data_IF_716545968105
#
_entry.id   IF_716545968105
#
_cell.length_a   1.000
_cell.length_b   1.000
_cell.length_c   1.000
_cell.angle_alpha   90.00
_cell.angle_beta   90.00
_cell.angle_gamma   90.00
#
_symmetry.space_group_name_H-M   'P 1'
#
loop_
_entity.id
_entity.type
_entity.pdbx_description
1 polymer ?
#
# COMPACT_ATOMS: atom_id res chain seq x y z
N UNK A 1 -30.00 10.20 11.78
CA UNK A 1 -29.37 11.37 12.37
C UNK A 1 -29.55 12.83 11.77
N UNK A 2 -29.82 12.69 10.29
CA UNK A 2 -30.32 13.49 9.39
C UNK A 2 -31.66 14.17 9.77
N UNK A 3 -32.02 12.84 9.97
CA UNK A 3 -33.37 13.08 10.59
C UNK A 3 -34.22 13.49 12.05
N UNK A 4 -32.94 14.04 12.52
CA UNK A 4 -33.29 14.20 14.02
C UNK A 4 -32.82 15.63 14.17
N UNK A 5 -32.71 16.41 12.90
CA UNK A 5 -32.11 17.69 11.94
C UNK A 5 -30.86 17.94 12.38
N UNK A 6 -30.23 17.45 12.61
CA UNK A 6 -28.18 17.54 12.41
C UNK A 6 -28.33 18.20 10.78
N UNK A 7 -27.66 19.34 10.79
CA UNK A 7 -27.47 20.22 9.98
C UNK A 7 -26.12 19.21 9.17
N UNK A 8 -25.75 19.29 7.59
CA UNK A 8 -24.43 18.67 6.89
C UNK A 8 -23.00 18.84 7.67
N UNK A 9 -23.33 20.08 8.66
CA UNK A 9 -22.06 20.58 8.93
C UNK A 9 -21.93 19.74 10.56
N UNK A 10 -23.15 19.72 11.27
CA UNK A 10 -23.05 18.91 12.85
C UNK A 10 -22.89 17.48 12.26
N UNK A 11 -23.02 16.40 10.78
CA UNK A 11 -22.57 15.59 10.39
C UNK A 11 -21.22 15.39 10.82
N UNK A 12 -20.81 16.16 9.45
CA UNK A 12 -19.05 16.81 9.73
C UNK A 12 -18.04 16.42 10.88
N UNK A 13 -19.01 17.57 11.61
CA UNK A 13 -18.56 17.76 13.26
C UNK A 13 -18.37 16.25 14.09
N UNK A 14 -19.63 15.66 13.85
CA UNK A 14 -19.54 14.18 14.94
C UNK A 14 -18.66 13.43 14.38
N UNK A 15 -18.32 13.24 12.90
CA UNK A 15 -17.27 12.38 12.29
C UNK A 15 -16.10 12.35 13.02
N UNK A 16 -15.40 14.10 12.86
CA UNK A 16 -14.54 14.32 12.81
C UNK A 16 -14.17 14.19 14.87
N UNK A 17 -14.81 14.35 15.80
CA UNK A 17 -14.57 14.59 16.58
C UNK A 17 -14.59 12.70 17.50
N UNK A 18 -15.51 12.10 16.93
CA UNK A 18 -15.38 10.16 16.80
C UNK A 18 -13.71 9.84 16.49
N UNK A 19 -13.56 10.78 15.10
CA UNK A 19 -11.96 10.38 14.86
C UNK A 19 -11.23 11.08 15.80
N UNK A 20 -11.21 11.83 16.53
CA UNK A 20 -9.90 12.84 17.46
C UNK A 20 -10.34 11.72 18.43
N UNK A 21 -10.96 11.36 19.06
CA UNK A 21 -11.60 10.44 20.48
C UNK A 21 -10.63 9.06 20.29
N UNK A 22 -11.10 8.62 18.83
CA UNK A 22 -10.05 7.13 18.97
C UNK A 22 -8.44 7.78 18.43
N UNK A 23 -8.16 8.35 18.19
CA UNK A 23 -6.34 8.75 17.09
C UNK A 23 -5.74 9.25 18.19
N UNK A 24 -6.39 9.98 19.34
CA UNK A 24 -5.18 10.75 20.15
C UNK A 24 -5.28 9.75 21.44
N UNK A 25 -6.12 8.96 21.46
CA UNK A 25 -5.54 7.81 23.02
C UNK A 25 -5.07 6.76 21.52
N UNK A 26 -4.97 6.53 21.12
CA UNK A 26 -4.05 5.34 19.45
C UNK A 26 -2.64 5.82 20.29
N UNK A 27 -2.34 7.05 19.51
CA UNK A 27 -1.32 7.83 19.22
C UNK A 27 -0.41 7.66 20.64
N UNK A 28 -1.29 8.21 21.88
CA UNK A 28 -0.11 8.23 22.88
C UNK A 28 -0.08 6.78 23.41
N UNK A 29 -0.80 6.05 23.11
CA UNK A 29 -0.66 4.56 23.05
C UNK A 29 0.46 4.05 22.77
N UNK A 30 0.35 4.27 21.26
CA UNK A 30 1.36 3.70 20.81
C UNK A 30 3.25 4.34 20.83
N UNK A 31 3.04 5.30 21.69
CA UNK A 31 4.06 6.07 21.73
C UNK A 31 5.29 5.64 23.32
N UNK A 32 4.32 5.10 24.00
CA UNK A 32 4.66 4.82 25.05
C UNK A 32 4.89 3.00 24.87
N UNK A 33 3.91 2.75 24.37
CA UNK A 33 4.04 0.87 23.53
C UNK A 33 5.57 0.66 22.65
N UNK A 34 5.92 1.55 22.56
CA UNK A 34 7.30 1.84 21.54
C UNK A 34 8.45 1.55 21.87
N UNK A 35 8.91 2.14 23.29
CA UNK A 35 10.27 1.91 24.10
C UNK A 35 10.35 0.65 24.26
N UNK A 36 9.36 0.11 25.27
CA UNK A 36 9.95 -1.88 25.33
C UNK A 36 9.89 -2.50 24.29
N UNK A 37 9.39 -1.78 23.27
CA UNK A 37 8.97 -2.37 21.52
C UNK A 37 10.50 -2.13 21.40
N UNK A 38 11.21 -1.17 20.80
CA UNK A 38 12.62 -0.99 20.50
C UNK A 38 13.74 -1.82 21.74
N UNK A 39 13.32 -1.88 22.78
CA UNK A 39 14.44 -2.63 24.09
C UNK A 39 14.53 -3.75 23.00
N UNK A 40 13.22 -4.79 23.40
CA UNK A 40 13.57 -5.75 23.03
C UNK A 40 13.35 -6.32 21.71
N UNK A 41 13.19 -5.51 20.93
CA UNK A 41 14.20 -5.88 19.34
C UNK A 41 15.37 -5.59 19.23
N UNK A 42 15.89 -4.31 20.12
CA UNK A 42 17.41 -4.59 20.17
C UNK A 42 18.45 -5.51 21.00
N UNK A 43 17.51 -6.14 22.06
CA UNK A 43 18.48 -7.23 22.69
C UNK A 43 18.37 -8.69 21.90
N UNK A 44 17.36 -8.85 21.08
CA UNK A 44 17.13 -9.83 20.01
C UNK A 44 17.88 -9.96 18.96
N UNK A 45 18.29 -8.35 18.16
CA UNK A 45 18.93 -8.33 17.10
C UNK A 45 20.32 -8.05 17.04
N UNK A 46 20.83 -7.37 18.48
CA UNK A 46 22.34 -7.45 18.52
C UNK A 46 22.91 -7.79 19.95
N UNK A 47 23.51 -9.21 19.59
CA UNK A 47 24.33 -9.73 20.81
C UNK A 47 25.83 -8.92 21.04
N UNK A 48 25.83 -9.23 22.00
CA UNK A 48 27.07 -7.85 22.78
C UNK A 48 28.33 -7.80 22.27
N UNK A 49 28.66 -8.62 21.06
CA UNK A 49 29.74 -8.97 20.52
C UNK A 49 29.96 -7.85 19.48
N UNK A 50 28.95 -7.53 19.24
CA UNK A 50 28.38 -6.65 17.93
C UNK A 50 29.53 -4.85 18.26
N UNK A 51 29.81 -4.83 19.83
CA UNK A 51 30.42 -3.20 19.99
C UNK A 51 29.43 -2.16 19.75
N UNK A 52 28.12 -2.31 19.87
CA UNK A 52 27.06 -1.20 19.01
C UNK A 52 25.90 -1.55 20.25
N UNK A 53 26.02 -0.14 21.30
CA UNK A 53 25.32 0.22 22.04
C UNK A 53 24.03 1.06 21.45
N UNK A 54 23.20 0.53 20.80
CA UNK A 54 21.80 1.39 20.34
C UNK A 54 21.00 1.87 21.69
N UNK A 55 20.82 3.21 21.11
CA UNK A 55 19.94 4.08 21.62
C UNK A 55 18.64 3.74 21.99
N UNK A 56 18.19 3.25 22.73
CA UNK A 56 16.53 3.16 23.21
C UNK A 56 15.50 4.22 22.60
N UNK A 57 15.84 5.32 23.12
CA UNK A 57 15.57 6.40 22.43
C UNK A 57 15.20 7.07 21.44
N UNK A 58 13.96 7.35 20.22
CA UNK A 58 14.10 7.62 19.15
C UNK A 58 14.80 9.58 19.41
N UNK A 59 15.35 9.55 18.09
CA UNK A 59 15.32 10.94 17.40
C UNK A 59 14.16 11.94 17.68
N UNK A 60 14.20 13.28 18.69
CA UNK A 60 13.27 13.88 18.39
C UNK A 60 12.68 14.16 16.70
N UNK A 61 13.27 14.01 15.71
CA UNK A 61 11.99 14.44 14.44
C UNK A 61 11.49 13.21 14.08
N UNK A 62 12.08 11.80 14.48
CA UNK A 62 11.19 10.47 14.30
C UNK A 62 10.32 10.59 14.94
N UNK A 63 10.02 10.99 16.11
CA UNK A 63 8.92 11.38 17.25
C UNK A 63 7.89 12.31 16.47
N UNK A 64 8.33 13.13 16.16
CA UNK A 64 7.56 14.73 15.25
C UNK A 64 6.73 14.25 14.14
N UNK A 65 7.87 13.47 13.11
CA UNK A 65 7.10 12.56 12.02
C UNK A 65 6.07 11.33 12.19
N UNK A 66 6.84 10.57 13.06
CA UNK A 66 5.55 9.77 13.78
C UNK A 66 4.13 10.38 14.49
N UNK A 67 4.24 11.16 15.45
CA UNK A 67 3.01 12.00 15.65
C UNK A 67 1.99 12.84 14.73
N UNK A 68 3.17 13.37 13.88
CA UNK A 68 2.30 14.19 12.60
C UNK A 68 1.65 13.02 11.50
N UNK A 69 2.39 11.91 10.91
CA UNK A 69 2.07 10.88 9.93
C UNK A 69 0.60 10.34 11.18
N UNK A 70 0.70 9.73 12.67
CA UNK A 70 0.08 9.01 12.62
C UNK A 70 -1.56 10.11 13.67
N UNK A 71 -1.73 11.39 13.33
CA UNK A 71 -2.83 11.83 13.31
C UNK A 71 -3.64 12.42 12.43
N UNK A 72 -2.28 12.63 11.16
CA UNK A 72 -3.11 12.92 9.94
C UNK A 72 -3.67 11.71 9.09
N UNK A 73 -3.01 10.78 9.04
CA UNK A 73 -3.78 9.66 8.26
C UNK A 73 -5.02 9.12 8.69
N UNK A 74 -5.85 9.43 9.91
CA UNK A 74 -6.69 8.93 10.24
C UNK A 74 -7.82 10.09 9.77
N UNK A 75 -7.73 11.28 10.22
CA UNK A 75 -8.36 12.59 9.67
C UNK A 75 -8.64 12.29 7.95
N UNK A 76 -7.72 12.43 7.52
CA UNK A 76 -7.58 12.26 6.13
C UNK A 76 -8.38 10.70 5.75
N UNK A 77 -8.78 9.90 6.14
CA UNK A 77 -8.94 9.06 5.99
C UNK A 77 -10.47 9.12 6.00
N UNK A 78 -10.97 9.79 7.36
CA UNK A 78 -12.52 10.13 7.69
C UNK A 78 -12.95 11.08 6.05
N UNK A 79 -12.23 11.46 5.58
CA UNK A 79 -13.19 12.01 4.41
C UNK A 79 -14.07 11.08 3.40
N UNK A 80 -13.35 9.82 3.29
CA UNK A 80 -14.16 8.35 2.47
C UNK A 80 -15.59 8.41 3.43
N UNK A 81 -15.61 7.95 4.35
CA UNK A 81 -17.05 7.98 5.71
C UNK A 81 -17.52 9.14 5.54
N UNK A 82 -17.44 10.42 5.53
CA UNK A 82 -17.79 11.66 5.58
C UNK A 82 -18.92 12.16 3.66
N UNK A 83 -17.78 11.56 2.98
CA UNK A 83 -18.77 11.66 1.69
C UNK A 83 -20.45 10.89 1.81
N UNK A 84 -19.49 9.62 1.95
CA UNK A 84 -20.17 8.09 1.93
C UNK A 84 -21.65 8.64 2.78
N UNK A 85 -21.45 8.67 3.79
CA UNK A 85 -22.84 9.57 4.59
C UNK A 85 -23.61 10.82 4.06
N UNK A 86 -22.64 11.82 3.45
CA UNK A 86 -23.23 13.32 2.92
C UNK A 86 -24.10 13.11 1.73
N UNK A 87 -23.91 11.67 0.86
CA UNK A 87 -24.21 11.55 -0.35
C UNK A 87 -25.34 10.52 -0.52
N UNK A 88 -25.79 9.67 0.83
CA UNK A 88 -26.91 9.43 1.12
C UNK A 88 -28.59 9.63 0.92
N UNK A 89 -29.36 9.26 0.44
CA UNK A 89 -30.61 9.69 0.85
C UNK A 89 -31.37 8.98 1.53
N UNK A 90 -31.97 10.33 2.50
CA UNK A 90 -32.93 10.17 3.81
C UNK A 90 -33.52 9.01 3.41
N UNK A 91 -34.33 8.94 2.36
CA UNK A 91 -35.25 7.91 2.03
C UNK A 91 -34.70 6.34 1.84
N UNK A 92 -33.63 5.78 1.12
CA UNK A 92 -32.99 5.32 0.92
C UNK A 92 -32.54 4.61 2.27
N UNK A 93 -32.30 5.46 3.34
CA UNK A 93 -31.55 5.18 4.73
C UNK A 93 -32.55 4.59 5.73
N UNK A 94 -33.73 5.01 5.77
CA UNK A 94 -35.30 4.52 6.06
C UNK A 94 -35.67 3.30 6.25
N UNK A 95 -35.09 2.99 5.16
CA UNK A 95 -36.15 1.37 4.72
C UNK A 95 -34.40 0.10 4.93
N UNK A 96 -34.90 0.08 6.08
CA UNK A 96 -33.87 -0.56 6.59
C UNK A 96 -34.29 -2.78 5.68
N UNK A 97 -35.24 -2.40 6.06
CA UNK A 97 -36.27 -3.77 5.35
C UNK A 97 -35.40 -4.42 3.52
N UNK A 98 -34.74 -3.45 3.12
CA UNK A 98 -34.50 -3.54 1.62
C UNK A 98 -33.08 -4.33 1.69
N UNK A 99 -32.95 -5.20 0.52
CA UNK A 99 -32.22 -6.03 0.20
C UNK A 99 -31.00 -4.65 0.00
N UNK A 100 -29.68 -4.69 0.72
CA UNK A 100 -28.46 -3.83 0.10
C UNK A 100 -28.53 -3.85 -1.50
N UNK A 101 -28.72 -4.77 -2.23
CA UNK A 101 -28.27 -5.08 -3.11
C UNK A 101 -29.64 -4.27 -4.11
N UNK A 102 -29.03 -3.50 -4.46
CA UNK A 102 -29.90 -2.59 -5.75
C UNK A 102 -30.52 -3.41 -6.87
N UNK A 103 -31.36 -3.65 -7.04
CA UNK A 103 -31.95 -4.47 -8.33
C UNK A 103 -31.06 -4.40 -9.38
N UNK A 104 -30.87 -5.14 -10.11
CA UNK A 104 -29.95 -4.81 -11.51
C UNK A 104 -29.94 -3.54 -12.17
N UNK A 105 -29.29 -2.67 -12.14
CA UNK A 105 -28.64 -1.45 -12.37
C UNK A 105 -28.68 -2.00 -13.74
N UNK A 106 -29.45 -1.76 -15.16
CA UNK A 106 -29.29 -1.92 -16.15
C UNK A 106 -28.55 -0.22 -16.67
N UNK A 107 -27.41 -0.04 -16.29
CA UNK A 107 -26.75 0.99 -17.03
C UNK A 107 -26.43 0.41 -18.58
N UNK A 108 -27.53 1.11 -19.40
CA UNK A 108 -27.44 0.90 -20.56
C UNK A 108 -26.10 1.92 -21.17
N UNK A 109 -24.65 1.07 -21.24
CA UNK A 109 -23.59 2.00 -21.51
C UNK A 109 -23.85 1.70 -22.95
N UNK A 110 -23.87 2.87 -23.36
CA UNK A 110 -23.08 3.50 -25.21
C UNK A 110 -21.66 2.71 -25.25
N UNK A 111 -21.28 1.70 -26.12
CA UNK A 111 -20.34 0.68 -26.06
C UNK A 111 -19.20 1.85 -26.82
N UNK A 112 -19.96 3.03 -27.87
CA UNK A 112 -19.56 3.84 -28.72
C UNK A 112 -18.53 4.78 -28.17
N UNK A 113 -18.53 4.93 -26.75
CA UNK A 113 -17.77 5.98 -26.39
C UNK A 113 -16.24 5.40 -25.56
N UNK A 114 -15.22 5.94 -26.81
CA UNK A 114 -14.08 5.42 -26.47
C UNK A 114 -13.40 5.82 -25.42
N UNK A 115 -13.16 5.38 -24.69
CA UNK A 115 -12.97 5.82 -22.91
C UNK A 115 -11.19 6.07 -23.25
N UNK A 116 -10.63 7.40 -24.24
CA UNK A 116 -9.37 7.34 -24.46
C UNK A 116 -8.68 8.04 -23.16
N UNK A 117 -8.90 8.05 -21.90
CA UNK A 117 -8.83 8.51 -20.90
C UNK A 117 -7.07 7.93 -20.26
N UNK A 118 -7.64 6.32 -20.02
CA UNK A 118 -6.52 5.34 -19.50
C UNK A 118 -5.51 5.14 -20.40
N UNK A 119 -5.63 5.09 -21.58
CA UNK A 119 -4.99 4.88 -22.67
C UNK A 119 -3.91 6.25 -22.88
N UNK A 120 -4.28 7.50 -22.71
CA UNK A 120 -3.46 8.47 -22.63
C UNK A 120 -2.78 8.42 -21.53
N UNK A 121 -3.12 8.43 -20.29
CA UNK A 121 -2.69 8.59 -18.93
C UNK A 121 -1.25 7.20 -19.22
N UNK A 122 -1.49 6.34 -19.03
CA UNK A 122 -0.57 5.07 -19.01
C UNK A 122 0.32 5.37 -20.42
N UNK A 123 0.04 5.92 -21.50
CA UNK A 123 1.06 6.36 -22.61
C UNK A 123 2.17 7.64 -22.12
N UNK A 124 1.33 8.44 -21.41
CA UNK A 124 2.59 9.73 -20.94
C UNK A 124 2.97 8.77 -19.91
N UNK A 125 2.89 7.99 -18.95
CA UNK A 125 3.72 7.30 -17.59
C UNK A 125 4.81 6.35 -18.61
N UNK A 126 4.47 5.71 -19.62
CA UNK A 126 5.12 5.60 -19.90
C UNK A 126 6.61 5.96 -20.69
N UNK A 127 6.27 6.98 -21.54
CA UNK A 127 6.95 7.99 -22.17
C UNK A 127 7.87 8.35 -21.07
N UNK A 128 7.29 9.19 -20.47
CA UNK A 128 8.07 9.31 -19.22
C UNK A 128 9.33 8.73 -18.66
N UNK A 129 8.82 7.19 -17.94
CA UNK A 129 9.70 6.39 -17.71
C UNK A 129 10.83 6.32 -18.58
N UNK A 130 10.28 5.85 -20.13
CA UNK A 130 11.65 5.96 -21.35
C UNK A 130 12.63 6.62 -21.22
N UNK A 131 11.95 8.24 -21.08
CA UNK A 131 12.86 9.80 -21.21
C UNK A 131 13.90 8.89 -20.26
N UNK A 132 13.32 8.57 -18.86
CA UNK A 132 14.54 8.48 -17.40
C UNK A 132 15.43 7.61 -17.96
N UNK A 133 14.61 6.35 -18.21
CA UNK A 133 16.13 5.08 -18.78
C UNK A 133 16.91 5.35 -19.72
N UNK A 134 16.59 6.11 -21.16
CA UNK A 134 17.24 6.49 -21.74
C UNK A 134 18.16 7.39 -22.25
N UNK A 135 18.05 8.62 -21.44
CA UNK A 135 18.45 9.75 -21.19
C UNK A 135 19.34 9.98 -19.68
N UNK A 136 18.30 9.74 -18.92
CA UNK A 136 18.69 9.99 -17.15
C UNK A 136 20.01 8.99 -16.94
N UNK A 137 20.07 8.00 -17.32
CA UNK A 137 20.52 6.74 -16.64
C UNK A 137 22.32 7.10 -17.31
N UNK A 138 22.65 7.56 -18.98
CA UNK A 138 23.57 7.75 -19.58
C UNK A 138 24.21 8.81 -19.27
N UNK A 139 23.17 9.84 -18.81
CA UNK A 139 24.22 10.82 -18.40
C UNK A 139 24.12 10.95 -16.59
N UNK A 140 23.81 10.58 -16.28
CA UNK A 140 24.09 9.82 -14.84
C UNK A 140 25.59 8.93 -14.73
N UNK A 141 25.87 7.83 -15.71
CA UNK A 141 26.90 7.49 -15.97
C UNK A 141 28.31 7.97 -16.25
N UNK A 142 28.08 8.93 -17.69
CA UNK A 142 29.03 10.09 -17.52
C UNK A 142 29.48 10.88 -16.68
N UNK A 143 28.61 11.22 -16.06
CA UNK A 143 29.18 12.26 -14.89
C UNK A 143 29.55 11.16 -14.14
N UNK A 144 29.35 10.20 -13.90
CA UNK A 144 29.94 9.50 -12.84
C UNK A 144 29.73 9.69 -11.26
N UNK A 145 28.23 10.06 -11.61
CA UNK A 145 27.24 10.67 -10.04
C UNK A 145 26.53 9.30 -9.86
N UNK A 146 27.19 8.42 -8.79
CA UNK A 146 26.81 7.38 -8.48
C UNK A 146 25.27 8.21 -7.03
N UNK A 147 24.94 9.07 -7.19
CA UNK A 147 23.77 9.40 -6.27
C UNK A 147 22.60 9.54 -7.16
N UNK A 148 23.18 10.25 -8.37
CA UNK A 148 21.78 9.97 -9.53
C UNK A 148 21.86 8.75 -9.55
N UNK A 149 22.68 8.00 -10.30
CA UNK A 149 22.59 6.58 -10.52
C UNK A 149 21.94 5.47 -9.51
N UNK A 150 21.74 5.42 -8.48
CA UNK A 150 21.51 5.16 -7.54
C UNK A 150 19.58 6.03 -7.17
N UNK A 151 19.29 7.01 -7.83
CA UNK A 151 18.11 7.45 -6.85
C UNK A 151 17.30 7.23 -8.21
N UNK A 152 18.03 7.04 -9.96
CA UNK A 152 17.55 6.45 -11.24
C UNK A 152 16.80 4.97 -10.94
N UNK A 153 17.81 4.36 -10.11
CA UNK A 153 17.74 2.56 -9.79
C UNK A 153 16.36 2.03 -9.15
N UNK A 154 16.04 2.94 -7.84
CA UNK A 154 15.31 3.25 -6.90
C UNK A 154 14.34 3.43 -7.79
N UNK A 155 14.19 4.46 -8.17
CA UNK A 155 12.73 5.26 -8.90
C UNK A 155 12.38 3.67 -10.51
N UNK A 156 13.68 3.20 -11.28
CA UNK A 156 13.12 2.09 -11.66
C UNK A 156 12.32 1.12 -11.04
N UNK A 157 13.35 0.60 -9.74
CA UNK A 157 12.97 -0.38 -9.21
C UNK A 157 11.34 -0.54 -8.61
N UNK A 158 10.90 0.94 -7.90
CA UNK A 158 9.40 1.42 -7.61
C UNK A 158 8.60 0.91 -8.70
N UNK A 159 8.89 1.75 -9.98
CA UNK A 159 8.26 1.85 -10.87
C UNK A 159 8.05 0.18 -11.49
N UNK A 160 8.33 -0.74 -11.15
CA UNK A 160 8.82 -2.31 -11.73
C UNK A 160 7.89 -2.91 -10.45
N UNK A 161 8.03 -2.46 -9.04
CA UNK A 161 6.95 -2.86 -8.37
C UNK A 161 5.81 -2.45 -8.50
N UNK A 162 5.44 -1.39 -9.13
CA UNK A 162 3.81 -1.11 -9.33
C UNK A 162 3.46 -1.54 -10.83
N UNK A 163 4.19 -1.96 -11.32
CA UNK A 163 3.94 -2.29 -12.85
C UNK A 163 3.20 -3.71 -12.70
N UNK A 164 4.42 -4.49 -11.79
CA UNK A 164 4.09 -5.94 -11.54
C UNK A 164 3.24 -6.66 -10.39
N UNK A 165 2.63 -5.48 -9.21
CA UNK A 165 1.69 -5.66 -8.81
C UNK A 165 -0.02 -5.27 -9.34
N UNK A 166 0.22 -4.39 -10.24
CA UNK A 166 -0.53 -3.86 -11.44
C UNK A 166 -0.72 -5.14 -12.41
N UNK A 167 -0.47 -5.84 -12.92
CA UNK A 167 -0.17 -7.19 -13.87
C UNK A 167 -0.79 -8.04 -12.69
N UNK A 168 -0.31 -8.11 -11.71
CA UNK A 168 -0.76 -9.38 -10.65
C UNK A 168 -2.19 -9.33 -10.22
N UNK A 169 -2.79 -8.21 -10.32
CA UNK A 169 -4.30 -7.82 -10.21
C UNK A 169 -5.03 -8.39 -11.51
N UNK A 170 -4.57 -8.24 -12.57
CA UNK A 170 -5.30 -8.55 -13.63
C UNK A 170 -5.20 -10.47 -13.68
N UNK A 171 -4.05 -10.48 -13.28
CA UNK A 171 -4.06 -12.18 -13.62
C UNK A 171 -5.01 -12.85 -12.05
N UNK A 172 -5.16 -11.86 -11.19
CA UNK A 172 -6.38 -12.27 -10.42
C UNK A 172 -7.30 -12.82 -10.44
N UNK A 173 -8.14 -11.92 -11.78
CA UNK A 173 -9.43 -12.94 -12.35
C UNK A 173 -8.93 -14.21 -12.71
N UNK A 174 -7.88 -14.25 -13.11
CA UNK A 174 -7.92 -15.76 -14.19
C UNK A 174 -7.50 -16.56 -12.43
N UNK A 175 -6.32 -16.53 -11.44
CA UNK A 175 -6.44 -17.16 -10.23
C UNK A 175 -7.29 -17.79 -9.67
N UNK A 176 -8.73 -16.86 -9.15
CA UNK A 176 -9.76 -16.97 -8.93
C UNK A 176 -10.81 -18.58 -9.50
N UNK A 177 -10.56 -18.05 -10.68
CA UNK A 177 -10.88 -19.26 -11.56
C UNK A 177 -10.11 -20.47 -11.56
N UNK A 178 -8.81 -20.82 -11.68
CA UNK A 178 -8.05 -21.71 -11.09
C UNK A 178 -8.31 -22.43 -9.70
N UNK A 179 -8.28 -21.38 -8.76
CA UNK A 179 -8.70 -22.05 -7.31
C UNK A 179 -9.99 -22.49 -7.55
N UNK A 180 -10.90 -22.13 -7.72
CA UNK A 180 -12.32 -22.63 -7.91
C UNK A 180 -11.91 -24.03 -8.95
N UNK A 181 -11.58 -24.28 -9.32
CA UNK A 181 -11.15 -25.26 -9.89
C UNK A 181 -10.75 -26.53 -9.31
N UNK A 182 -9.60 -25.92 -8.82
CA UNK A 182 -8.54 -26.91 -8.02
C UNK A 182 -8.98 -27.45 -6.77
N UNK A 183 -9.54 -26.61 -5.96
CA UNK A 183 -9.96 -26.61 -4.33
C UNK A 183 -11.09 -27.32 -4.61
N UNK A 184 -12.19 -27.04 -5.56
CA UNK A 184 -13.50 -27.07 -4.79
C UNK A 184 -13.52 -27.94 -6.06
N UNK A 185 -12.86 -29.06 -6.61
CA UNK A 185 -12.99 -30.31 -7.37
C UNK A 185 -13.41 -31.58 -7.16
N UNK A 186 -14.01 -31.58 -5.60
CA UNK A 186 -14.97 -32.27 -4.89
C UNK A 186 -16.32 -31.84 -4.64
N UNK A 187 -16.93 -30.37 -4.81
CA UNK A 187 -17.46 -29.85 -4.27
C UNK A 187 -18.67 -29.76 -5.59
N UNK A 188 -20.18 -30.32 -4.43
CA UNK A 188 -20.96 -30.51 -5.98
C UNK A 188 -21.08 -29.11 -7.10
N UNK A 189 -21.86 -28.87 -8.04
CA UNK A 189 -21.85 -28.12 -9.30
C UNK A 189 -22.76 -26.86 -8.43
N UNK A 190 -23.47 -26.80 -7.88
CA UNK A 190 -24.63 -25.83 -7.49
C UNK A 190 -23.96 -24.90 -6.61
N UNK A 191 -22.87 -25.44 -4.85
CA UNK A 191 -22.30 -24.40 -4.56
C UNK A 191 -20.78 -24.39 -4.66
N UNK A 192 -20.43 -24.78 -6.05
CA UNK A 192 -19.19 -23.90 -7.56
C UNK A 192 -19.89 -22.77 -7.66
N UNK A 193 -21.00 -22.95 -8.43
CA UNK A 193 -21.95 -22.08 -8.71
C UNK A 193 -21.91 -20.62 -7.85
N UNK A 194 -22.77 -21.25 -6.68
CA UNK A 194 -23.40 -20.18 -5.71
C UNK A 194 -21.61 -19.15 -5.06
N UNK A 195 -20.40 -20.04 -5.14
CA UNK A 195 -19.37 -19.42 -5.01
C UNK A 195 -18.74 -18.51 -5.85
N UNK A 196 -18.98 -18.90 -7.16
CA UNK A 196 -18.30 -18.09 -8.32
C UNK A 196 -19.26 -16.74 -8.56
N UNK A 197 -20.56 -16.77 -8.12
CA UNK A 197 -21.38 -15.69 -8.32
C UNK A 197 -21.24 -14.78 -6.80
N UNK A 198 -20.82 -15.57 -5.86
CA UNK A 198 -20.30 -14.11 -4.38
C UNK A 198 -18.74 -13.64 -4.93
N UNK A 199 -17.75 -14.21 -5.33
CA UNK A 199 -16.50 -13.80 -6.08
C UNK A 199 -16.68 -12.70 -7.13
N UNK A 200 -17.62 -12.84 -7.98
CA UNK A 200 -17.98 -11.25 -8.77
C UNK A 200 -18.48 -10.50 -8.47
N UNK A 201 -19.43 -10.89 -7.49
CA UNK A 201 -20.19 -10.20 -6.28
C UNK A 201 -19.88 -9.27 -5.41
N UNK A 202 -18.27 -9.63 -5.77
CA UNK A 202 -17.20 -9.05 -4.57
C UNK A 202 -16.17 -8.28 -5.29
N UNK A 203 -15.64 -8.71 -6.32
CA UNK A 203 -14.95 -8.23 -6.82
C UNK A 203 -14.01 -7.33 -6.84
N UNK A 204 -14.62 -5.70 -7.38
CA UNK A 204 -14.25 -4.77 -7.03
C UNK A 204 -13.80 -4.68 -5.81
N UNK A 205 -14.39 -4.79 -4.78
CA UNK A 205 -13.54 -4.80 -3.27
C UNK A 205 -12.01 -6.27 -3.28
N UNK A 206 -12.55 -7.22 -3.79
CA UNK A 206 -11.41 -8.28 -3.75
C UNK A 206 -9.93 -7.48 -4.16
N UNK A 207 -10.27 -7.39 -5.66
CA UNK A 207 -9.30 -6.30 -6.15
C UNK A 207 -8.29 -5.28 -5.43
N UNK A 208 -9.43 -4.37 -4.93
CA UNK A 208 -8.54 -3.07 -4.14
C UNK A 208 -7.87 -3.86 -3.26
N UNK A 209 -8.48 -4.81 -2.34
CA UNK A 209 -7.67 -5.34 -0.90
C UNK A 209 -6.38 -6.45 -1.43
N UNK A 210 -6.65 -7.50 -2.95
CA UNK A 210 -5.46 -7.69 -3.45
C UNK A 210 -4.26 -6.53 -3.80
N UNK A 211 -4.50 -5.28 -4.34
CA UNK A 211 -3.61 -4.71 -4.74
C UNK A 211 -3.03 -3.70 -3.18
N UNK A 212 -3.64 -3.62 -2.25
CA UNK A 212 -3.27 -3.63 -0.67
C UNK A 212 -2.01 -4.48 -0.21
N UNK A 213 -2.25 -5.72 -0.27
CA UNK A 213 -1.83 -6.24 0.29
C UNK A 213 -0.64 -6.95 -0.60
N UNK A 214 -0.91 -6.95 -2.36
CA UNK A 214 0.73 -6.64 -2.69
C UNK A 214 1.76 -5.98 -2.79
N UNK A 215 0.65 -4.07 -2.52
CA UNK A 215 1.83 -3.65 -2.78
C UNK A 215 2.31 -3.23 -1.25
N UNK A 216 2.07 -3.43 -0.15
CA UNK A 216 2.93 -4.02 1.03
C UNK A 216 3.63 -4.93 1.27
N UNK A 217 3.10 -6.16 1.07
CA UNK A 217 4.22 -7.62 0.75
C UNK A 217 5.20 -7.16 -0.07
N UNK A 218 5.29 -6.27 -1.18
CA UNK A 218 6.15 -6.53 -2.32
C UNK A 218 7.24 -4.96 -1.70
N UNK A 219 6.69 -3.79 -1.04
CA UNK A 219 7.29 -3.41 -0.71
C UNK A 219 8.42 -3.86 0.36
N UNK A 220 7.57 -4.28 1.32
CA UNK A 220 8.43 -4.91 2.54
C UNK A 220 9.60 -6.00 2.02
N UNK A 221 9.33 -6.94 1.06
CA UNK A 221 10.33 -7.57 0.56
C UNK A 221 11.45 -6.81 -0.14
N UNK A 222 10.82 -6.06 -1.09
CA UNK A 222 11.73 -5.02 -2.08
C UNK A 222 12.93 -4.47 -0.72
N UNK A 223 11.79 -3.55 0.39
CA UNK A 223 12.96 -3.27 1.14
C UNK A 223 14.45 -4.13 1.92
N UNK A 224 13.75 -5.36 2.55
CA UNK A 224 14.60 -7.15 2.83
C UNK A 224 15.95 -7.13 1.64
N UNK A 225 15.13 -7.12 0.71
CA UNK A 225 16.15 -7.78 -0.69
C UNK A 225 17.24 -6.27 -1.16
N UNK A 226 16.72 -5.01 -0.88
CA UNK A 226 17.82 -4.48 -0.77
C UNK A 226 18.78 -3.98 0.63
N UNK A 227 18.35 -4.39 1.46
CA UNK A 227 19.43 -4.07 2.97
C UNK A 227 20.47 -5.32 2.78
N UNK A 228 19.67 -6.72 2.19
CA UNK A 228 20.79 -8.09 2.14
C UNK A 228 21.72 -7.45 1.23
N UNK A 229 21.44 -6.70 -0.16
CA UNK A 229 22.32 -6.67 -1.29
C UNK A 229 23.17 -5.62 -0.73
N UNK A 230 22.92 -4.81 -0.11
CA UNK A 230 23.93 -3.91 0.22
C UNK A 230 24.89 -4.19 1.39
N UNK A 231 24.44 -5.08 2.54
CA UNK A 231 24.98 -5.93 3.35
C UNK A 231 25.92 -6.37 2.56
N UNK A 232 25.86 -7.57 1.87
CA UNK A 232 26.62 -8.22 0.97
C UNK A 232 27.49 -7.75 0.26
N UNK A 233 26.94 -6.67 -0.86
CA UNK A 233 28.44 -5.26 -0.96
C UNK A 233 29.57 -5.28 -0.06
N UNK A 234 28.94 -4.40 1.15
CA UNK A 234 29.73 -4.12 2.19
C UNK A 234 30.55 -5.34 2.64
N UNK A 235 30.51 -6.28 2.65
CA UNK A 235 31.16 -7.49 3.16
C UNK A 235 32.19 -7.94 2.02
N UNK A 236 32.08 -8.13 0.70
CA UNK A 236 32.33 -8.06 -0.17
C UNK A 236 33.65 -7.13 -0.17
N UNK A 237 33.66 -6.39 -0.08
CA UNK A 237 33.94 -4.92 0.43
C UNK A 237 35.65 -5.18 1.00
N UNK A 238 35.11 -5.40 1.98
CA UNK A 238 35.58 -5.91 3.31
C UNK A 238 36.80 -6.99 2.87
N UNK A 239 36.51 -7.86 2.47
CA UNK A 239 36.60 -9.48 2.36
C UNK A 239 38.17 -9.08 0.87
N UNK A 240 37.83 -8.04 0.20
CA UNK A 240 38.63 -7.88 -0.87
C UNK A 240 40.06 -6.70 -0.87
N UNK A 241 39.27 -6.01 0.74
CA UNK A 241 40.45 -4.94 1.15
C UNK A 241 41.61 -5.42 1.86
N UNK A 242 41.34 -6.67 2.32
CA UNK A 242 42.01 -7.77 3.28
C UNK A 242 43.03 -8.43 2.08
N UNK A 243 43.12 -8.37 0.68
CA UNK A 243 43.76 -9.55 -0.18
C UNK A 243 44.84 -8.97 -1.15
N UNK A 244 44.61 -7.53 -0.72
CA UNK A 244 45.73 -6.67 -1.74
C UNK A 244 47.38 -6.26 -0.77
N UNK A 245 47.56 -6.85 0.07
CA UNK A 245 48.68 -6.61 0.90
C UNK A 245 49.86 -7.99 1.30
N UNK A 246 50.54 -8.14 0.00
CA UNK A 246 51.49 -9.13 -0.17
C UNK A 246 52.91 -7.88 -0.95
N UNK A 247 53.37 -7.72 -0.23
CA UNK A 247 54.89 -6.70 -0.76
C UNK A 247 55.59 -7.55 -1.36
N UNK A 248 56.41 -7.70 -1.83
CA UNK A 248 57.58 -7.97 -2.98
C UNK A 248 57.87 -6.91 -3.66
#
# INVERSE_FOLDING_TARGET
MRLVGLTKMGFVGMILTQAGMFVLPAVTIAMIVQFPLIYVIYKVLFEEDLGYVPSVVPSGAAIFNALFIGVLIPFLSSIVPIRRGLAANLTETLDTSRSKSKGALITIVDNNALVVGPYLLFGSIAVLFGIIVYYGLPIALLKLNFGMILAIFFMLLLGMLLGLTLFAVNMQSALEMVLLHVLLFWETKSMRAVLRKNLISHKKKNRLTAIIYALSLGCIIFLLTSANLQVNLITGFSAKAGADIRIQ
#
